data_IF_641050983075
#
_entry.id   IF_641050983075
#
_cell.length_a   1.000
_cell.length_b   1.000
_cell.length_c   1.000
_cell.angle_alpha   90.00
_cell.angle_beta   90.00
_cell.angle_gamma   90.00
#
_symmetry.space_group_name_H-M   'P 1'
#
loop_
_entity.id
_entity.type
_entity.pdbx_description
1 polymer ?
2 non-polymer ?
3 non-polymer ?
4 water ?
#
# COMPACT_ATOMS: atom_id res chain seq x y z
N UNK A 4 7.64 -30.30 -4.28
CA UNK A 4 7.17 -29.16 -3.41
C UNK A 4 6.50 -28.11 -4.29
N UNK A 5 5.15 -28.01 -4.28
CA UNK A 5 4.44 -27.15 -5.24
C UNK A 5 4.66 -25.68 -4.88
N UNK A 6 4.75 -24.82 -5.91
CA UNK A 6 4.79 -23.34 -5.77
C UNK A 6 3.43 -22.86 -5.27
N UNK A 7 3.36 -21.90 -4.35
CA UNK A 7 2.07 -21.46 -3.85
C UNK A 7 1.23 -20.60 -4.82
N UNK A 8 -0.09 -20.63 -4.59
CA UNK A 8 -1.10 -19.84 -5.32
C UNK A 8 -1.50 -18.64 -4.45
N UNK A 9 -1.27 -18.75 -3.14
CA UNK A 9 -1.59 -17.69 -2.14
C UNK A 9 -0.55 -17.70 -1.03
N UNK A 10 -0.27 -16.52 -0.46
CA UNK A 10 0.62 -16.36 0.72
C UNK A 10 -0.12 -15.46 1.72
N UNK A 11 0.23 -15.53 2.99
CA UNK A 11 -0.23 -14.54 3.99
C UNK A 11 0.92 -13.58 4.25
N UNK A 12 0.56 -12.32 4.30
CA UNK A 12 1.53 -11.20 4.60
C UNK A 12 1.01 -10.53 5.86
N UNK A 13 1.93 -10.32 6.80
CA UNK A 13 1.74 -9.53 8.04
C UNK A 13 2.36 -8.15 7.80
N UNK A 14 1.57 -7.09 8.05
CA UNK A 14 2.01 -5.67 8.05
C UNK A 14 1.90 -5.15 9.49
N UNK A 15 3.01 -4.66 10.05
CA UNK A 15 3.01 -3.95 11.35
C UNK A 15 3.41 -2.52 11.16
N UNK A 16 2.72 -1.60 11.84
CA UNK A 16 3.18 -0.19 11.92
C UNK A 16 3.19 0.16 13.39
N UNK A 17 4.32 0.67 13.88
CA UNK A 17 4.42 1.14 15.28
C UNK A 17 5.30 2.39 15.36
N UNK A 18 4.76 3.45 15.98
CA UNK A 18 5.56 4.63 16.38
C UNK A 18 5.99 4.38 17.82
N UNK A 19 7.29 4.13 17.99
CA UNK A 19 7.89 3.62 19.24
C UNK A 19 8.07 4.74 20.27
N UNK A 20 7.90 5.99 19.87
CA UNK A 20 8.03 7.17 20.74
C UNK A 20 9.44 7.36 21.29
N UNK A 21 10.44 6.94 20.52
CA UNK A 21 11.88 7.06 20.87
C UNK A 21 12.18 6.24 22.13
N UNK A 22 11.35 5.24 22.45
CA UNK A 22 11.53 4.39 23.65
C UNK A 22 11.80 2.96 23.20
N UNK A 23 12.68 2.22 23.91
CA UNK A 23 12.84 0.81 23.61
C UNK A 23 11.55 0.08 23.93
N UNK A 24 11.31 -1.04 23.21
CA UNK A 24 10.08 -1.82 23.37
C UNK A 24 10.12 -2.61 24.68
N UNK A 25 8.97 -3.12 25.16
CA UNK A 25 8.97 -4.03 26.31
C UNK A 25 9.58 -5.40 25.94
N UNK A 26 9.81 -6.29 26.92
CA UNK A 26 10.53 -7.56 26.65
C UNK A 26 9.68 -8.47 25.74
N UNK A 27 8.36 -8.38 25.83
CA UNK A 27 7.42 -9.22 25.03
C UNK A 27 6.55 -8.38 24.09
N UNK A 28 6.65 -8.58 22.76
CA UNK A 28 5.82 -7.86 21.76
C UNK A 28 5.11 -8.88 20.83
N UNK A 29 5.05 -10.12 21.26
CA UNK A 29 4.45 -11.26 20.49
C UNK A 29 2.99 -11.02 20.09
N UNK A 30 2.24 -10.30 20.93
CA UNK A 30 0.82 -9.93 20.68
C UNK A 30 0.70 -9.22 19.33
N UNK A 31 1.66 -8.35 19.00
CA UNK A 31 1.68 -7.64 17.71
C UNK A 31 1.63 -8.65 16.56
N UNK A 32 2.58 -9.59 16.50
CA UNK A 32 2.77 -10.53 15.36
C UNK A 32 1.66 -11.57 15.40
N UNK A 33 0.91 -11.65 16.48
CA UNK A 33 -0.21 -12.62 16.59
C UNK A 33 -1.54 -11.93 16.28
N UNK A 34 -1.56 -10.61 16.01
CA UNK A 34 -2.80 -9.85 15.70
C UNK A 34 -3.81 -10.04 16.85
N UNK A 35 -3.34 -9.79 18.08
CA UNK A 35 -4.15 -9.89 19.33
C UNK A 35 -4.31 -8.49 19.95
N UNK A 36 -5.52 -8.19 20.41
CA UNK A 36 -5.83 -6.91 21.07
C UNK A 36 -7.23 -6.51 20.67
N UNK A 37 -7.35 -5.31 20.11
CA UNK A 37 -8.63 -4.69 19.69
C UNK A 37 -8.77 -4.76 18.17
N UNK A 38 -10.02 -4.73 17.68
CA UNK A 38 -10.32 -4.65 16.25
C UNK A 38 -10.63 -6.01 15.69
N UNK A 39 -10.25 -6.22 14.43
CA UNK A 39 -10.40 -7.50 13.72
C UNK A 39 -9.14 -8.33 13.99
N UNK A 40 -9.23 -9.26 14.94
CA UNK A 40 -8.07 -10.04 15.45
C UNK A 40 -8.05 -11.44 14.85
N UNK A 41 -6.91 -12.09 14.98
CA UNK A 41 -6.61 -13.40 14.39
C UNK A 41 -7.06 -14.48 15.38
N UNK A 42 -7.59 -15.57 14.85
CA UNK A 42 -8.08 -16.69 15.68
C UNK A 42 -6.90 -17.31 16.43
N UNK A 43 -7.10 -17.64 17.70
CA UNK A 43 -6.16 -18.42 18.56
C UNK A 43 -5.57 -19.65 17.85
N UNK A 44 -6.41 -20.37 17.10
CA UNK A 44 -6.12 -21.66 16.44
C UNK A 44 -5.03 -21.49 15.36
N UNK A 45 -4.73 -20.26 14.96
CA UNK A 45 -3.74 -19.90 13.90
C UNK A 45 -2.41 -19.45 14.51
N UNK A 46 -2.29 -19.37 15.84
CA UNK A 46 -1.13 -18.70 16.51
C UNK A 46 0.21 -19.34 16.14
N UNK A 47 0.26 -20.65 15.90
CA UNK A 47 1.55 -21.30 15.59
C UNK A 47 1.81 -21.26 14.08
N UNK A 48 0.84 -20.79 13.28
CA UNK A 48 0.95 -20.81 11.80
C UNK A 48 1.71 -19.56 11.41
N UNK A 49 2.90 -19.66 10.79
CA UNK A 49 3.63 -18.45 10.42
C UNK A 49 2.98 -17.80 9.18
N UNK A 50 3.10 -16.48 9.09
CA UNK A 50 2.87 -15.73 7.86
C UNK A 50 4.05 -16.06 6.95
N UNK A 51 3.86 -15.94 5.63
CA UNK A 51 4.94 -16.18 4.66
C UNK A 51 5.93 -15.04 4.78
N UNK A 52 5.42 -13.82 4.98
CA UNK A 52 6.21 -12.53 4.96
C UNK A 52 5.70 -11.63 6.08
N UNK A 53 6.63 -11.05 6.83
CA UNK A 53 6.33 -10.05 7.89
C UNK A 53 7.03 -8.76 7.47
N UNK A 54 6.28 -7.69 7.29
CA UNK A 54 6.84 -6.35 6.94
C UNK A 54 6.56 -5.49 8.17
N UNK A 55 7.61 -5.00 8.82
CA UNK A 55 7.51 -4.23 10.10
C UNK A 55 7.96 -2.79 9.87
N UNK A 56 7.01 -1.84 9.92
CA UNK A 56 7.31 -0.41 9.77
C UNK A 56 7.37 0.19 11.14
N UNK A 57 8.42 0.93 11.45
CA UNK A 57 8.56 1.71 12.71
C UNK A 57 8.82 3.18 12.39
N UNK A 58 8.45 4.04 13.35
CA UNK A 58 8.62 5.52 13.32
C UNK A 58 9.11 5.89 14.73
N UNK A 59 9.93 6.91 14.84
CA UNK A 59 10.53 7.31 16.12
C UNK A 59 11.20 6.07 16.75
N UNK A 60 11.85 5.23 15.92
CA UNK A 60 12.57 4.01 16.34
C UNK A 60 13.95 4.38 16.90
N UNK A 61 14.24 4.10 18.19
CA UNK A 61 15.51 4.49 18.82
C UNK A 61 16.59 3.39 18.75
N UNK A 62 16.20 2.20 18.29
CA UNK A 62 17.07 1.01 18.23
C UNK A 62 18.01 1.09 17.02
N UNK A 63 19.13 0.40 17.10
CA UNK A 63 19.96 0.07 15.91
C UNK A 63 19.19 -0.95 15.09
N UNK A 64 19.52 -1.06 13.81
CA UNK A 64 19.00 -2.12 12.92
C UNK A 64 19.27 -3.48 13.57
N UNK A 65 20.49 -3.69 14.04
CA UNK A 65 20.88 -4.97 14.70
C UNK A 65 19.97 -5.24 15.92
N UNK A 66 19.84 -4.27 16.83
CA UNK A 66 19.00 -4.43 18.04
C UNK A 66 17.57 -4.82 17.66
N UNK A 67 17.01 -4.21 16.63
CA UNK A 67 15.57 -4.47 16.26
C UNK A 67 15.44 -5.81 15.54
N UNK A 68 16.42 -6.14 14.71
CA UNK A 68 16.43 -7.47 14.04
C UNK A 68 16.47 -8.60 15.07
N UNK A 69 17.29 -8.43 16.12
CA UNK A 69 17.42 -9.38 17.26
C UNK A 69 16.03 -9.62 17.87
N UNK A 70 15.35 -8.54 18.25
CA UNK A 70 14.00 -8.59 18.87
C UNK A 70 12.98 -9.21 17.91
N UNK A 71 12.94 -8.77 16.66
CA UNK A 71 11.95 -9.26 15.67
C UNK A 71 12.14 -10.75 15.46
N UNK A 72 13.35 -11.18 15.08
CA UNK A 72 13.64 -12.61 14.73
C UNK A 72 13.33 -13.53 15.92
N UNK A 73 13.81 -13.17 17.12
CA UNK A 73 13.58 -13.91 18.39
C UNK A 73 12.08 -14.08 18.62
N UNK A 74 11.32 -12.99 18.48
CA UNK A 74 9.85 -12.93 18.75
C UNK A 74 9.12 -13.89 17.80
N UNK A 75 9.46 -13.87 16.51
CA UNK A 75 8.84 -14.78 15.52
C UNK A 75 9.23 -16.22 15.80
N UNK A 76 10.50 -16.48 16.11
CA UNK A 76 10.96 -17.83 16.45
C UNK A 76 10.21 -18.34 17.70
N UNK A 77 10.07 -17.52 18.73
CA UNK A 77 9.31 -17.95 19.93
C UNK A 77 7.89 -18.36 19.52
N UNK A 78 7.25 -17.61 18.64
CA UNK A 78 5.81 -17.83 18.28
C UNK A 78 5.69 -19.12 17.45
N UNK A 79 6.55 -19.24 16.44
CA UNK A 79 6.34 -20.12 15.27
C UNK A 79 7.34 -21.28 15.29
N UNK A 80 8.43 -21.14 16.05
CA UNK A 80 9.59 -22.07 16.05
C UNK A 80 10.28 -22.05 14.68
N UNK A 81 10.05 -21.03 13.87
CA UNK A 81 10.73 -20.86 12.55
C UNK A 81 11.74 -19.71 12.69
N UNK A 82 12.91 -19.91 12.12
CA UNK A 82 13.99 -18.90 12.10
C UNK A 82 13.85 -18.16 10.78
N UNK A 83 13.34 -16.93 10.82
CA UNK A 83 12.99 -16.16 9.60
C UNK A 83 14.29 -15.62 8.98
N UNK A 84 14.34 -15.56 7.66
CA UNK A 84 15.44 -14.92 6.89
C UNK A 84 15.15 -13.44 6.74
N UNK A 85 16.17 -12.62 6.89
CA UNK A 85 16.05 -11.17 6.61
C UNK A 85 16.14 -10.95 5.12
N UNK A 86 15.11 -10.36 4.53
CA UNK A 86 14.99 -10.00 3.09
C UNK A 86 15.56 -8.61 2.88
N UNK A 87 15.14 -7.66 3.70
CA UNK A 87 15.57 -6.24 3.53
C UNK A 87 15.39 -5.48 4.84
N UNK A 88 16.27 -4.54 5.07
CA UNK A 88 16.08 -3.57 6.17
C UNK A 88 16.57 -2.23 5.62
N UNK A 89 15.72 -1.21 5.69
CA UNK A 89 16.08 0.18 5.29
C UNK A 89 15.63 1.15 6.39
N UNK A 90 16.47 2.13 6.69
CA UNK A 90 16.23 3.11 7.76
C UNK A 90 16.54 4.49 7.23
N UNK A 91 15.53 5.40 7.25
CA UNK A 91 15.77 6.85 7.07
C UNK A 91 15.55 7.49 8.43
N UNK A 92 16.59 8.10 9.00
CA UNK A 92 16.51 8.78 10.32
C UNK A 92 15.94 7.80 11.33
N UNK A 93 14.71 7.95 11.77
CA UNK A 93 14.14 7.05 12.80
C UNK A 93 12.94 6.32 12.21
N UNK A 94 12.83 6.30 10.88
CA UNK A 94 11.80 5.57 10.10
C UNK A 94 12.43 4.31 9.49
N UNK A 95 11.83 3.15 9.75
CA UNK A 95 12.50 1.88 9.44
C UNK A 95 11.47 0.89 8.88
N UNK A 96 11.92 0.13 7.89
CA UNK A 96 11.16 -1.01 7.32
C UNK A 96 12.05 -2.26 7.38
N UNK A 97 11.46 -3.36 7.90
CA UNK A 97 12.11 -4.69 7.95
C UNK A 97 11.21 -5.70 7.22
N UNK A 98 11.76 -6.41 6.24
CA UNK A 98 11.06 -7.55 5.56
C UNK A 98 11.71 -8.87 5.99
N UNK A 99 10.93 -9.73 6.62
CA UNK A 99 11.29 -11.10 7.05
C UNK A 99 10.45 -12.12 6.28
N UNK A 100 11.07 -13.22 5.88
CA UNK A 100 10.35 -14.30 5.14
C UNK A 100 10.71 -15.68 5.67
N UNK A 101 9.77 -16.63 5.56
CA UNK A 101 10.03 -18.08 5.80
C UNK A 101 11.29 -18.47 5.04
N UNK A 102 12.13 -19.39 5.58
CA UNK A 102 13.30 -19.85 4.84
C UNK A 102 12.98 -20.60 3.54
N UNK A 103 11.82 -21.24 3.44
CA UNK A 103 11.42 -21.93 2.19
C UNK A 103 11.15 -20.92 1.06
N UNK A 104 11.07 -19.62 1.33
CA UNK A 104 10.78 -18.58 0.31
C UNK A 104 12.09 -17.93 -0.19
N UNK A 105 13.22 -18.37 0.33
CA UNK A 105 14.51 -17.64 0.09
C UNK A 105 14.80 -17.53 -1.41
N UNK A 106 14.54 -18.61 -2.16
CA UNK A 106 14.86 -18.71 -3.60
C UNK A 106 13.60 -18.42 -4.44
N UNK A 107 12.53 -17.94 -3.79
CA UNK A 107 11.32 -17.41 -4.50
C UNK A 107 11.42 -15.88 -4.63
N UNK A 108 12.28 -15.26 -3.82
CA UNK A 108 12.38 -13.80 -3.63
C UNK A 108 13.60 -13.30 -4.39
N UNK A 109 13.43 -12.30 -5.25
CA UNK A 109 14.48 -11.74 -6.12
C UNK A 109 14.18 -10.26 -6.39
N UNK A 110 15.09 -9.55 -7.06
CA UNK A 110 14.85 -8.14 -7.49
C UNK A 110 14.45 -7.26 -6.29
N UNK A 111 15.14 -7.41 -5.19
CA UNK A 111 14.88 -6.64 -3.94
C UNK A 111 15.36 -5.21 -4.17
N UNK A 112 14.47 -4.24 -4.00
CA UNK A 112 14.79 -2.79 -4.03
C UNK A 112 14.46 -2.15 -2.69
N UNK A 113 15.21 -1.10 -2.33
CA UNK A 113 14.98 -0.28 -1.12
C UNK A 113 15.18 1.18 -1.54
N UNK A 114 14.42 2.08 -0.94
CA UNK A 114 14.55 3.53 -1.18
C UNK A 114 13.87 4.26 -0.03
N UNK A 115 14.16 5.55 0.03
CA UNK A 115 13.53 6.50 0.99
C UNK A 115 13.24 7.81 0.27
N UNK A 116 12.25 8.53 0.76
CA UNK A 116 11.95 9.92 0.33
C UNK A 116 11.93 10.75 1.60
N UNK A 117 12.66 11.86 1.61
CA UNK A 117 12.58 12.89 2.69
C UNK A 117 11.56 13.94 2.26
N UNK A 118 10.51 14.16 3.05
CA UNK A 118 9.48 15.17 2.71
C UNK A 118 9.87 16.53 3.31
N UNK A 119 9.23 17.62 2.85
CA UNK A 119 9.43 18.96 3.42
C UNK A 119 10.60 19.71 2.80
N UNK A 120 10.79 20.97 3.20
CA UNK A 120 11.90 21.86 2.71
C UNK A 120 12.35 22.72 3.90
N UNK A 121 13.66 22.73 4.19
CA UNK A 121 14.36 23.61 5.17
C UNK A 121 13.85 23.33 6.61
N UNK A 122 12.94 24.16 7.12
CA UNK A 122 12.20 23.96 8.40
C UNK A 122 11.72 22.50 8.49
N UNK A 123 11.03 22.04 7.45
CA UNK A 123 10.13 20.85 7.44
C UNK A 123 10.89 19.60 6.96
N UNK A 124 12.06 19.75 6.33
CA UNK A 124 13.00 18.63 6.02
C UNK A 124 13.84 18.36 7.27
N UNK A 125 13.90 17.11 7.71
CA UNK A 125 14.79 16.72 8.82
C UNK A 125 14.36 15.44 9.54
N UNK A 126 13.06 15.12 9.54
CA UNK A 126 12.68 13.84 10.20
C UNK A 126 11.48 13.03 9.64
N UNK A 127 10.70 13.62 8.71
CA UNK A 127 9.49 12.99 8.12
C UNK A 127 9.82 12.48 6.71
N UNK A 128 9.12 11.44 6.27
CA UNK A 128 9.35 10.83 4.96
C UNK A 128 8.87 9.38 4.95
N UNK A 129 9.42 8.59 4.04
CA UNK A 129 9.01 7.19 3.85
C UNK A 129 10.24 6.36 3.54
N UNK A 130 10.23 5.12 4.01
CA UNK A 130 11.15 4.06 3.53
C UNK A 130 10.28 3.03 2.80
N UNK A 131 10.87 2.36 1.84
CA UNK A 131 10.14 1.30 1.12
C UNK A 131 11.01 0.14 0.69
N UNK A 132 10.35 -0.98 0.39
CA UNK A 132 11.01 -2.21 -0.10
C UNK A 132 10.11 -2.75 -1.18
N UNK A 133 10.69 -3.18 -2.30
CA UNK A 133 9.97 -4.04 -3.30
C UNK A 133 10.78 -5.30 -3.60
N UNK A 134 10.08 -6.36 -4.07
CA UNK A 134 10.74 -7.57 -4.58
C UNK A 134 9.73 -8.39 -5.36
N UNK A 135 10.25 -9.33 -6.13
CA UNK A 135 9.44 -10.34 -6.83
C UNK A 135 9.30 -11.54 -5.89
N UNK A 136 8.11 -12.08 -5.78
CA UNK A 136 7.86 -13.36 -5.11
C UNK A 136 7.36 -14.28 -6.22
N UNK A 137 8.24 -15.09 -6.75
CA UNK A 137 7.91 -15.89 -7.96
C UNK A 137 7.41 -14.89 -9.01
N UNK A 138 6.21 -15.02 -9.58
CA UNK A 138 5.80 -14.11 -10.68
C UNK A 138 5.03 -12.87 -10.22
N UNK A 139 5.03 -12.57 -8.93
CA UNK A 139 4.15 -11.56 -8.34
C UNK A 139 5.05 -10.46 -7.79
N UNK A 140 4.81 -9.21 -8.18
CA UNK A 140 5.60 -8.07 -7.65
C UNK A 140 4.91 -7.56 -6.38
N UNK A 141 5.71 -7.26 -5.37
CA UNK A 141 5.26 -6.80 -4.03
C UNK A 141 6.05 -5.53 -3.69
N UNK A 142 5.34 -4.48 -3.25
CA UNK A 142 5.93 -3.25 -2.73
C UNK A 142 5.35 -2.92 -1.39
N UNK A 143 6.17 -2.32 -0.55
CA UNK A 143 5.80 -1.96 0.84
C UNK A 143 6.35 -0.58 1.12
N UNK A 144 5.49 0.31 1.61
CA UNK A 144 5.91 1.70 1.98
C UNK A 144 5.57 1.91 3.45
N UNK A 145 6.58 2.31 4.25
CA UNK A 145 6.37 2.82 5.63
C UNK A 145 6.56 4.34 5.60
N UNK A 146 5.50 5.11 5.87
CA UNK A 146 5.59 6.59 5.85
C UNK A 146 5.29 7.18 7.25
N UNK A 147 6.10 8.13 7.67
CA UNK A 147 5.82 9.01 8.84
C UNK A 147 5.49 10.38 8.28
N UNK A 148 4.21 10.72 8.19
CA UNK A 148 3.80 12.00 7.55
C UNK A 148 3.81 13.12 8.62
N UNK A 149 3.59 14.35 8.16
CA UNK A 149 3.55 15.58 8.98
C UNK A 149 2.53 15.38 10.11
N UNK A 150 2.90 15.78 11.31
CA UNK A 150 2.02 15.74 12.52
C UNK A 150 1.16 17.00 12.59
N UNK A 151 0.21 17.02 13.51
CA UNK A 151 -0.62 18.20 13.75
C UNK A 151 -1.98 18.10 13.10
N UNK A 152 -3.03 18.33 13.91
CA UNK A 152 -4.43 18.30 13.43
C UNK A 152 -4.70 19.27 12.26
N UNK A 153 -3.97 20.39 12.23
CA UNK A 153 -4.20 21.51 11.29
C UNK A 153 -3.49 21.26 9.95
N UNK A 154 -2.68 20.20 9.85
CA UNK A 154 -1.79 19.98 8.67
C UNK A 154 -2.21 18.79 7.78
N UNK A 155 -3.52 18.56 7.57
CA UNK A 155 -3.90 17.45 6.64
C UNK A 155 -3.47 17.78 5.20
N UNK A 156 -3.46 19.05 4.80
CA UNK A 156 -3.01 19.42 3.43
C UNK A 156 -1.55 19.00 3.25
N UNK A 157 -0.70 19.34 4.24
CA UNK A 157 0.74 18.95 4.27
C UNK A 157 0.85 17.43 4.13
N UNK A 158 0.09 16.69 4.95
CA UNK A 158 0.09 15.21 4.88
C UNK A 158 -0.22 14.77 3.44
N UNK A 159 -1.24 15.35 2.80
CA UNK A 159 -1.59 14.94 1.40
C UNK A 159 -0.43 15.26 0.46
N UNK A 160 0.29 16.36 0.68
CA UNK A 160 1.44 16.74 -0.17
C UNK A 160 2.57 15.74 0.08
N UNK A 161 2.76 15.30 1.32
CA UNK A 161 3.80 14.31 1.75
C UNK A 161 3.55 13.01 0.97
N UNK A 162 2.31 12.56 1.00
CA UNK A 162 1.85 11.39 0.20
C UNK A 162 2.23 11.49 -1.29
N UNK A 163 1.89 12.61 -1.96
CA UNK A 163 2.17 12.78 -3.41
C UNK A 163 3.67 12.80 -3.66
N UNK A 164 4.46 13.42 -2.78
CA UNK A 164 5.96 13.42 -2.92
C UNK A 164 6.54 12.01 -2.75
N UNK A 165 6.03 11.24 -1.80
CA UNK A 165 6.51 9.85 -1.56
C UNK A 165 6.18 9.01 -2.81
N UNK A 166 4.93 9.14 -3.27
CA UNK A 166 4.36 8.44 -4.45
C UNK A 166 5.23 8.72 -5.68
N UNK A 167 5.58 9.99 -5.91
CA UNK A 167 6.37 10.40 -7.10
C UNK A 167 7.83 9.95 -7.03
N UNK A 168 8.47 10.00 -5.87
CA UNK A 168 9.94 9.98 -5.77
C UNK A 168 10.48 8.69 -5.16
N UNK A 169 9.63 7.81 -4.62
CA UNK A 169 10.12 6.52 -4.09
C UNK A 169 10.42 5.64 -5.29
N UNK A 170 11.67 5.21 -5.43
CA UNK A 170 12.16 4.49 -6.63
C UNK A 170 12.27 3.01 -6.27
N UNK A 171 11.14 2.31 -6.32
CA UNK A 171 11.02 0.86 -6.10
C UNK A 171 10.57 0.22 -7.41
N UNK A 172 10.73 -1.09 -7.51
CA UNK A 172 10.15 -1.92 -8.58
C UNK A 172 10.92 -1.77 -9.87
N UNK A 173 10.31 -2.19 -10.96
CA UNK A 173 10.97 -2.35 -12.30
C UNK A 173 11.20 -0.96 -12.90
N UNK A 174 12.53 -0.53 -12.94
CA UNK A 174 12.88 0.81 -13.49
C UNK A 174 12.47 0.90 -14.98
N UNK A 175 12.26 -0.26 -15.68
CA UNK A 175 11.81 -0.24 -17.10
C UNK A 175 10.38 0.30 -17.22
N UNK A 176 9.61 0.30 -16.12
CA UNK A 176 8.23 0.83 -16.07
C UNK A 176 8.32 2.33 -15.83
N UNK A 177 9.01 3.05 -16.73
CA UNK A 177 9.45 4.44 -16.48
C UNK A 177 8.27 5.41 -16.40
N UNK A 178 7.14 5.22 -17.13
CA UNK A 178 6.00 6.11 -16.99
C UNK A 178 5.24 5.98 -15.67
N UNK A 179 5.59 4.99 -14.86
CA UNK A 179 4.72 4.47 -13.76
C UNK A 179 5.37 4.68 -12.41
N UNK A 180 4.60 5.27 -11.50
CA UNK A 180 5.00 5.49 -10.09
C UNK A 180 4.69 4.19 -9.31
N UNK A 181 5.00 4.17 -8.03
CA UNK A 181 4.82 2.94 -7.20
C UNK A 181 3.33 2.51 -7.13
N UNK A 182 2.35 3.37 -7.44
CA UNK A 182 0.90 3.01 -7.36
C UNK A 182 0.46 2.19 -8.59
N UNK A 183 1.38 1.96 -9.52
CA UNK A 183 1.11 1.07 -10.68
C UNK A 183 2.20 0.00 -10.81
N UNK A 184 3.26 -0.02 -9.99
CA UNK A 184 4.42 -0.92 -10.28
C UNK A 184 4.26 -2.34 -9.71
N UNK A 185 3.28 -2.62 -8.83
CA UNK A 185 3.19 -3.87 -8.05
C UNK A 185 1.82 -4.52 -8.18
N UNK A 186 1.81 -5.83 -8.28
CA UNK A 186 0.60 -6.67 -8.14
C UNK A 186 -0.16 -6.29 -6.86
N UNK A 187 0.60 -6.11 -5.77
CA UNK A 187 0.10 -5.76 -4.40
C UNK A 187 1.05 -4.70 -3.84
N UNK A 188 0.48 -3.58 -3.43
CA UNK A 188 1.21 -2.47 -2.77
C UNK A 188 0.55 -2.30 -1.41
N UNK A 189 1.36 -2.25 -0.37
CA UNK A 189 0.90 -2.02 1.03
C UNK A 189 1.57 -0.73 1.47
N UNK A 190 0.78 0.23 1.92
CA UNK A 190 1.26 1.55 2.36
C UNK A 190 0.70 1.74 3.75
N UNK A 191 1.59 1.96 4.70
CA UNK A 191 1.31 1.90 6.15
C UNK A 191 2.24 2.91 6.78
N UNK A 192 2.00 3.18 8.05
CA UNK A 192 2.87 4.05 8.84
C UNK A 192 2.09 4.84 9.84
N UNK A 193 2.78 5.84 10.36
CA UNK A 193 2.16 6.91 11.16
C UNK A 193 1.79 8.02 10.17
N UNK A 194 0.61 7.86 9.55
CA UNK A 194 0.11 8.76 8.50
C UNK A 194 -0.33 10.07 9.16
N UNK A 195 -0.68 10.04 10.43
CA UNK A 195 -0.77 11.23 11.30
C UNK A 195 -2.04 12.03 11.06
N UNK A 196 -3.03 11.46 10.37
CA UNK A 196 -4.36 12.08 10.18
C UNK A 196 -5.11 11.97 11.52
N UNK A 197 -5.90 13.00 11.81
CA UNK A 197 -6.50 13.16 13.16
C UNK A 197 -8.03 13.13 13.07
N UNK A 198 -8.63 12.89 14.21
CA UNK A 198 -10.10 13.07 14.41
C UNK A 198 -10.32 14.57 14.54
N UNK A 199 -10.88 15.19 13.51
CA UNK A 199 -11.10 16.65 13.41
C UNK A 199 -12.40 17.00 14.15
N UNK A 200 -12.31 17.19 15.46
CA UNK A 200 -13.43 17.61 16.32
C UNK A 200 -12.87 18.75 17.16
N UNK A 201 -13.72 19.66 17.69
CA UNK A 201 -13.26 20.74 18.55
C UNK A 201 -12.52 20.20 19.78
N UNK A 202 -11.47 20.91 20.19
CA UNK A 202 -10.56 20.49 21.29
C UNK A 202 -11.33 20.40 22.61
N UNK A 203 -12.38 21.20 22.77
CA UNK A 203 -13.23 21.20 23.99
C UNK A 203 -14.17 19.99 24.00
N UNK A 204 -14.18 19.19 22.92
CA UNK A 204 -14.89 17.89 22.89
C UNK A 204 -14.00 16.73 23.40
N UNK A 205 -12.77 16.98 23.84
CA UNK A 205 -11.79 15.92 24.19
C UNK A 205 -12.42 14.89 25.14
N UNK A 206 -12.95 15.32 26.28
CA UNK A 206 -13.42 14.34 27.29
C UNK A 206 -14.57 13.53 26.70
N UNK A 207 -15.38 14.13 25.80
CA UNK A 207 -16.54 13.47 25.15
C UNK A 207 -16.02 12.38 24.23
N UNK A 208 -15.01 12.73 23.45
CA UNK A 208 -14.30 11.73 22.61
C UNK A 208 -13.83 10.53 23.46
N UNK A 209 -13.14 10.78 24.58
CA UNK A 209 -12.64 9.74 25.52
C UNK A 209 -13.78 8.84 26.00
N UNK A 210 -14.92 9.43 26.39
CA UNK A 210 -16.09 8.67 26.89
C UNK A 210 -16.70 7.86 25.73
N UNK A 211 -16.66 8.38 24.48
CA UNK A 211 -17.12 7.59 23.30
C UNK A 211 -16.20 6.38 23.11
N UNK A 212 -14.88 6.57 23.26
CA UNK A 212 -13.88 5.46 23.16
C UNK A 212 -14.14 4.41 24.24
N UNK A 213 -14.37 4.80 25.50
CA UNK A 213 -14.62 3.82 26.59
C UNK A 213 -15.88 3.00 26.28
N UNK A 214 -16.85 3.57 25.58
CA UNK A 214 -18.12 2.90 25.22
C UNK A 214 -17.94 2.09 23.92
N UNK A 215 -16.74 2.07 23.34
CA UNK A 215 -16.47 1.35 22.05
C UNK A 215 -17.43 1.83 20.95
N UNK A 216 -17.74 3.13 20.96
CA UNK A 216 -18.63 3.80 19.99
C UNK A 216 -17.77 4.72 19.13
N UNK A 217 -17.35 4.22 17.97
CA UNK A 217 -16.29 4.86 17.14
C UNK A 217 -16.90 5.58 15.93
N UNK A 218 -18.18 5.31 15.61
CA UNK A 218 -18.86 5.80 14.38
C UNK A 218 -18.77 7.32 14.24
N UNK A 219 -19.13 8.07 15.29
CA UNK A 219 -19.15 9.56 15.28
C UNK A 219 -17.71 10.07 15.30
N UNK A 220 -16.75 9.25 15.71
CA UNK A 220 -15.30 9.63 15.66
C UNK A 220 -14.76 9.39 14.24
N UNK A 221 -15.03 8.22 13.66
CA UNK A 221 -14.49 7.86 12.32
C UNK A 221 -15.09 8.79 11.26
N UNK A 222 -16.32 9.32 11.47
CA UNK A 222 -16.94 10.28 10.52
C UNK A 222 -16.14 11.58 10.49
N UNK A 223 -15.23 11.83 11.44
CA UNK A 223 -14.36 13.03 11.48
C UNK A 223 -12.90 12.67 11.23
N UNK A 224 -12.61 11.41 10.95
CA UNK A 224 -11.22 10.97 10.68
C UNK A 224 -10.78 11.66 9.39
N UNK A 225 -9.71 12.43 9.46
CA UNK A 225 -9.23 13.19 8.31
C UNK A 225 -8.84 12.24 7.15
N UNK A 226 -8.32 11.05 7.40
CA UNK A 226 -7.86 10.17 6.30
C UNK A 226 -9.11 9.68 5.56
N UNK A 227 -10.11 9.27 6.31
CA UNK A 227 -11.37 8.73 5.71
C UNK A 227 -12.04 9.87 4.92
N UNK A 228 -12.07 11.09 5.45
CA UNK A 228 -12.79 12.22 4.80
C UNK A 228 -11.95 12.68 3.61
N UNK A 229 -10.63 12.74 3.73
CA UNK A 229 -9.76 13.19 2.61
C UNK A 229 -9.84 12.19 1.45
N UNK A 230 -9.88 10.89 1.77
CA UNK A 230 -10.00 9.78 0.79
C UNK A 230 -11.35 9.90 0.06
N UNK A 231 -12.42 10.20 0.80
CA UNK A 231 -13.79 10.30 0.23
C UNK A 231 -13.85 11.49 -0.75
N UNK A 232 -13.11 12.55 -0.50
CA UNK A 232 -13.05 13.74 -1.40
C UNK A 232 -11.92 13.61 -2.43
N UNK A 233 -11.28 12.44 -2.51
CA UNK A 233 -10.29 12.06 -3.55
C UNK A 233 -9.10 13.01 -3.49
N UNK A 234 -8.76 13.42 -2.30
CA UNK A 234 -7.59 14.31 -2.05
C UNK A 234 -6.32 13.49 -1.89
N UNK A 235 -6.43 12.23 -1.51
CA UNK A 235 -5.28 11.41 -1.05
C UNK A 235 -5.65 9.94 -1.18
N UNK A 236 -4.64 9.08 -1.34
CA UNK A 236 -4.78 7.60 -1.40
C UNK A 236 -5.88 7.20 -2.40
N UNK A 237 -6.01 7.88 -3.54
CA UNK A 237 -6.94 7.47 -4.63
C UNK A 237 -6.63 6.02 -5.02
N UNK A 238 -7.66 5.19 -5.00
CA UNK A 238 -7.66 3.78 -5.48
C UNK A 238 -6.94 2.85 -4.51
N UNK A 239 -6.73 3.29 -3.26
CA UNK A 239 -6.28 2.38 -2.16
C UNK A 239 -7.47 1.89 -1.35
N UNK A 240 -7.31 0.71 -0.74
CA UNK A 240 -8.31 0.08 0.15
C UNK A 240 -7.84 0.23 1.60
N UNK A 241 -8.79 0.29 2.54
CA UNK A 241 -8.50 0.18 3.98
C UNK A 241 -9.65 -0.62 4.57
N UNK A 242 -9.31 -1.60 5.40
CA UNK A 242 -10.25 -2.43 6.19
C UNK A 242 -10.99 -1.51 7.18
N UNK A 243 -12.23 -1.84 7.51
CA UNK A 243 -13.03 -1.08 8.50
C UNK A 243 -12.25 -1.05 9.82
N UNK A 244 -12.18 0.10 10.48
CA UNK A 244 -11.50 0.28 11.78
C UNK A 244 -12.48 -0.06 12.89
N UNK A 245 -12.15 -1.06 13.73
CA UNK A 245 -13.01 -1.52 14.86
C UNK A 245 -12.21 -1.49 16.16
N UNK A 246 -11.11 -0.75 16.19
CA UNK A 246 -10.18 -0.65 17.34
C UNK A 246 -10.13 0.81 17.79
N UNK A 247 -9.85 1.06 19.06
CA UNK A 247 -9.80 2.43 19.60
C UNK A 247 -8.65 3.21 18.96
N UNK A 248 -8.76 4.53 18.87
CA UNK A 248 -7.62 5.36 18.44
C UNK A 248 -6.31 4.90 19.08
N UNK A 249 -5.22 4.88 18.29
CA UNK A 249 -3.92 4.28 18.70
C UNK A 249 -3.00 5.35 19.26
N UNK A 250 -3.45 6.60 19.32
CA UNK A 250 -2.67 7.81 19.77
C UNK A 250 -3.66 8.80 20.40
N UNK A 251 -3.27 9.66 21.34
CA UNK A 251 -2.00 9.67 22.04
C UNK A 251 -2.22 9.16 23.46
N UNK A 252 -1.51 8.11 23.85
CA UNK A 252 -1.59 7.52 25.21
C UNK A 252 -0.54 8.12 26.15
N UNK A 253 -0.91 8.16 27.43
CA UNK A 253 0.08 8.19 28.52
C UNK A 253 0.86 6.86 28.45
N UNK A 254 2.17 6.92 28.59
CA UNK A 254 3.05 5.71 28.55
C UNK A 254 2.88 4.81 29.77
N UNK A 255 3.08 3.49 29.58
CA UNK A 255 3.09 2.45 30.65
C UNK A 255 1.67 2.08 31.12
N UNK A 256 0.63 2.69 30.59
CA UNK A 256 -0.76 2.17 30.71
C UNK A 256 -1.40 2.28 29.31
N UNK A 257 -2.62 1.74 29.09
CA UNK A 257 -3.52 2.17 27.98
C UNK A 257 -4.79 2.81 28.54
N UNK A 258 -4.80 3.16 29.82
CA UNK A 258 -6.02 3.58 30.56
C UNK A 258 -6.26 5.08 30.39
N UNK A 259 -5.36 5.80 29.69
CA UNK A 259 -5.44 7.27 29.59
C UNK A 259 -4.96 7.77 28.22
N UNK A 260 -5.79 8.58 27.59
CA UNK A 260 -5.38 9.43 26.44
C UNK A 260 -4.84 10.73 26.99
N UNK A 261 -3.63 11.07 26.56
CA UNK A 261 -2.93 12.32 26.93
C UNK A 261 -3.07 13.30 25.76
N UNK A 262 -4.07 14.16 25.83
CA UNK A 262 -4.43 15.04 24.70
C UNK A 262 -4.10 16.52 24.92
N UNK A 263 -3.94 16.93 26.19
CA UNK A 263 -3.77 18.35 26.60
C UNK A 263 -2.46 18.90 26.01
N UNK A 264 -2.46 20.18 25.63
CA UNK A 264 -1.26 20.85 25.07
C UNK A 264 -0.24 21.00 26.19
N UNK A 265 1.03 20.83 25.84
CA UNK A 265 2.20 20.83 26.73
C UNK A 265 3.36 21.47 25.98
N UNK A 266 4.37 21.97 26.68
CA UNK A 266 5.58 22.50 26.01
C UNK A 266 6.07 21.43 25.03
N UNK A 267 6.16 20.18 25.48
CA UNK A 267 6.69 19.03 24.70
C UNK A 267 5.90 18.82 23.40
N UNK A 268 4.62 19.21 23.31
CA UNK A 268 3.83 19.07 22.06
C UNK A 268 3.85 20.35 21.22
N UNK A 269 4.67 21.36 21.54
CA UNK A 269 4.60 22.65 20.82
C UNK A 269 3.29 23.36 21.13
N UNK A 270 2.75 23.11 22.31
CA UNK A 270 1.45 23.67 22.77
C UNK A 270 0.35 23.30 21.79
N UNK A 271 0.36 22.04 21.34
CA UNK A 271 -0.67 21.45 20.43
C UNK A 271 -1.46 20.40 21.21
N UNK A 272 -2.78 20.39 21.03
CA UNK A 272 -3.66 19.31 21.51
C UNK A 272 -3.39 18.15 20.57
N UNK A 273 -3.44 16.94 21.10
CA UNK A 273 -3.43 15.65 20.37
C UNK A 273 -4.68 14.89 20.82
N UNK A 274 -5.84 15.29 20.31
CA UNK A 274 -7.10 14.53 20.53
C UNK A 274 -6.89 13.12 20.01
N UNK A 275 -7.45 12.11 20.71
CA UNK A 275 -7.39 10.71 20.32
C UNK A 275 -7.62 10.56 18.82
N UNK A 276 -6.72 9.87 18.16
CA UNK A 276 -6.72 9.80 16.68
C UNK A 276 -6.23 8.44 16.20
N UNK A 277 -6.68 8.05 15.02
CA UNK A 277 -6.14 6.87 14.30
C UNK A 277 -4.96 7.30 13.42
N UNK A 278 -3.83 7.60 14.03
CA UNK A 278 -2.62 8.07 13.29
C UNK A 278 -2.01 6.92 12.50
N UNK A 279 -2.33 5.69 12.88
CA UNK A 279 -1.45 4.53 12.59
C UNK A 279 -2.24 3.52 11.77
N UNK A 280 -1.86 3.34 10.49
CA UNK A 280 -2.81 2.86 9.47
C UNK A 280 -2.08 1.96 8.47
N UNK A 281 -2.84 1.04 7.87
CA UNK A 281 -2.41 0.11 6.79
C UNK A 281 -3.46 0.20 5.68
N UNK A 282 -3.01 0.60 4.48
CA UNK A 282 -3.80 0.65 3.25
C UNK A 282 -3.09 -0.20 2.20
N UNK A 283 -3.83 -0.66 1.20
CA UNK A 283 -3.24 -1.45 0.09
C UNK A 283 -3.88 -1.12 -1.23
N UNK A 284 -3.19 -1.50 -2.30
CA UNK A 284 -3.73 -1.36 -3.66
C UNK A 284 -3.13 -2.50 -4.47
N UNK A 285 -4.03 -3.33 -5.00
CA UNK A 285 -3.70 -4.51 -5.81
C UNK A 285 -4.28 -4.27 -7.20
N UNK A 286 -3.61 -4.82 -8.20
CA UNK A 286 -4.07 -4.85 -9.59
C UNK A 286 -5.45 -5.48 -9.63
N UNK A 287 -6.27 -5.04 -10.59
CA UNK A 287 -7.66 -5.47 -10.74
C UNK A 287 -7.81 -7.00 -10.81
N UNK A 288 -8.78 -7.54 -10.06
CA UNK A 288 -9.18 -8.98 -10.05
C UNK A 288 -8.00 -9.88 -9.63
N UNK A 289 -7.08 -9.39 -8.79
CA UNK A 289 -6.10 -10.24 -8.07
C UNK A 289 -6.68 -10.46 -6.67
N UNK A 290 -6.53 -11.67 -6.12
CA UNK A 290 -7.09 -12.01 -4.78
C UNK A 290 -6.30 -11.23 -3.72
N UNK A 291 -7.01 -10.51 -2.86
CA UNK A 291 -6.36 -9.92 -1.68
C UNK A 291 -7.46 -9.74 -0.65
N UNK A 292 -7.34 -10.44 0.46
CA UNK A 292 -8.38 -10.32 1.52
C UNK A 292 -7.68 -9.98 2.82
N UNK A 293 -8.13 -8.93 3.48
CA UNK A 293 -7.64 -8.56 4.83
C UNK A 293 -8.24 -9.54 5.85
N UNK A 294 -7.38 -10.24 6.58
CA UNK A 294 -7.75 -11.26 7.60
C UNK A 294 -7.74 -10.65 9.01
N UNK A 295 -6.99 -9.56 9.21
CA UNK A 295 -6.91 -8.88 10.53
C UNK A 295 -6.53 -7.43 10.34
N UNK A 296 -6.99 -6.59 11.27
CA UNK A 296 -6.68 -5.15 11.33
C UNK A 296 -7.06 -4.62 12.69
N UNK A 297 -6.03 -4.35 13.49
CA UNK A 297 -6.30 -4.02 14.88
C UNK A 297 -5.13 -3.41 15.56
N UNK A 298 -5.26 -3.18 16.85
CA UNK A 298 -4.15 -2.64 17.67
C UNK A 298 -3.90 -3.58 18.84
N UNK A 299 -2.68 -3.55 19.36
CA UNK A 299 -2.33 -4.28 20.61
C UNK A 299 -2.85 -3.46 21.80
N UNK A 300 -3.08 -4.13 22.93
CA UNK A 300 -3.56 -3.55 24.22
C UNK A 300 -2.45 -3.60 25.28
N UNK A 301 -1.40 -4.39 25.04
CA UNK A 301 -0.45 -4.85 26.07
C UNK A 301 0.99 -4.38 25.75
N UNK A 302 1.21 -3.50 24.78
CA UNK A 302 2.56 -2.90 24.49
C UNK A 302 2.38 -1.42 24.70
N UNK A 303 2.98 -0.90 25.79
CA UNK A 303 2.65 0.43 26.38
C UNK A 303 3.89 1.31 26.53
N UNK A 304 5.01 0.97 25.88
CA UNK A 304 6.28 1.76 26.02
C UNK A 304 6.17 3.11 25.29
N UNK A 305 5.28 3.21 24.30
CA UNK A 305 5.08 4.36 23.40
C UNK A 305 3.77 5.06 23.72
N UNK A 306 3.65 6.30 23.24
CA UNK A 306 2.39 7.09 23.25
C UNK A 306 1.51 6.62 22.08
N UNK A 307 2.04 5.75 21.20
CA UNK A 307 1.24 5.01 20.17
C UNK A 307 1.14 3.55 20.57
N UNK A 308 0.05 2.87 20.24
CA UNK A 308 -0.09 1.40 20.26
C UNK A 308 0.28 0.87 18.86
N UNK A 309 0.96 -0.29 18.77
CA UNK A 309 1.20 -0.98 17.49
C UNK A 309 -0.12 -1.29 16.77
N UNK A 310 -0.08 -1.30 15.44
CA UNK A 310 -1.21 -1.70 14.55
C UNK A 310 -0.69 -2.87 13.71
N UNK A 311 -1.48 -3.94 13.62
CA UNK A 311 -1.26 -5.11 12.75
C UNK A 311 -2.35 -5.15 11.68
N UNK A 312 -2.01 -5.65 10.51
CA UNK A 312 -2.98 -6.06 9.49
C UNK A 312 -2.39 -7.30 8.82
N UNK A 313 -3.23 -8.26 8.51
CA UNK A 313 -2.78 -9.46 7.76
C UNK A 313 -3.64 -9.62 6.51
N UNK A 314 -3.02 -10.24 5.54
CA UNK A 314 -3.57 -10.34 4.19
C UNK A 314 -3.28 -11.71 3.60
N UNK A 315 -4.32 -12.33 3.03
CA UNK A 315 -4.20 -13.45 2.06
C UNK A 315 -4.04 -12.83 0.66
N UNK A 316 -2.91 -13.04 -0.01
CA UNK A 316 -2.58 -12.37 -1.28
C UNK A 316 -2.27 -13.41 -2.36
N UNK A 317 -2.96 -13.27 -3.49
CA UNK A 317 -2.80 -14.13 -4.68
C UNK A 317 -1.40 -13.93 -5.25
N UNK A 318 -0.69 -15.04 -5.52
CA UNK A 318 0.65 -15.06 -6.17
C UNK A 318 0.59 -16.04 -7.33
N UNK A 319 1.51 -15.88 -8.27
CA UNK A 319 1.61 -16.71 -9.49
C UNK A 319 3.01 -17.31 -9.54
N UNK A 320 3.19 -18.38 -10.32
CA UNK A 320 4.47 -19.10 -10.52
C UNK A 320 5.34 -18.34 -11.52
N UNK A 321 6.64 -18.66 -11.54
CA UNK A 321 7.60 -18.16 -12.54
C UNK A 321 7.46 -19.05 -13.78
N UNK A 322 6.63 -18.66 -14.74
CA UNK A 322 6.15 -19.55 -15.83
C UNK A 322 7.23 -19.79 -16.89
N UNK A 323 7.41 -21.04 -17.31
CA UNK A 323 8.31 -21.42 -18.45
C UNK A 323 7.53 -22.29 -19.44
N UNK A 324 7.57 -21.91 -20.72
CA UNK A 324 7.01 -22.72 -21.83
C UNK A 324 8.15 -23.09 -22.78
N UNK A 325 7.80 -23.93 -23.76
CA UNK A 325 8.64 -24.35 -24.92
C UNK A 325 9.16 -23.10 -25.62
N UNK A 326 8.30 -22.07 -25.68
CA UNK A 326 8.52 -20.81 -26.44
C UNK A 326 9.08 -19.78 -25.45
N UNK A 327 8.22 -18.93 -24.87
CA UNK A 327 8.67 -17.88 -23.93
C UNK A 327 8.90 -18.47 -22.55
N UNK A 328 9.71 -17.82 -21.68
CA UNK A 328 10.52 -16.66 -22.06
C UNK A 328 11.61 -16.93 -23.10
N UNK A 329 12.02 -15.89 -23.82
CA UNK A 329 13.11 -15.89 -24.81
C UNK A 329 12.63 -15.78 -26.23
N UNK A 330 11.31 -15.74 -26.43
CA UNK A 330 10.64 -15.57 -27.73
C UNK A 330 9.13 -15.32 -27.47
N UNK A 331 8.39 -15.07 -28.55
CA UNK A 331 6.91 -14.91 -28.51
C UNK A 331 6.28 -16.30 -28.64
N UNK A 332 4.96 -16.37 -28.45
CA UNK A 332 4.17 -17.60 -28.62
C UNK A 332 3.04 -17.22 -29.58
N UNK A 333 3.21 -17.47 -30.88
CA UNK A 333 2.31 -16.94 -31.93
C UNK A 333 0.87 -17.44 -31.67
N UNK A 334 0.65 -18.34 -30.70
CA UNK A 334 -0.70 -18.85 -30.36
C UNK A 334 -1.43 -17.87 -29.46
N UNK A 335 -0.73 -16.85 -28.98
CA UNK A 335 -1.27 -15.79 -28.11
C UNK A 335 -1.29 -14.44 -28.80
N UNK A 336 -2.32 -13.63 -28.57
CA UNK A 336 -2.35 -12.20 -28.96
C UNK A 336 -3.34 -11.42 -28.10
N UNK A 337 -3.06 -10.14 -27.91
CA UNK A 337 -3.95 -9.19 -27.23
C UNK A 337 -4.29 -8.06 -28.21
N UNK A 338 -5.59 -7.91 -28.50
CA UNK A 338 -6.16 -6.87 -29.40
C UNK A 338 -7.03 -5.92 -28.59
N UNK A 339 -6.80 -4.62 -28.77
CA UNK A 339 -7.69 -3.51 -28.33
C UNK A 339 -8.53 -3.01 -29.52
N UNK A 340 -9.82 -2.84 -29.30
CA UNK A 340 -10.82 -2.35 -30.29
C UNK A 340 -11.54 -1.14 -29.72
N UNK A 341 -11.87 -0.15 -30.55
CA UNK A 341 -12.84 0.95 -30.23
C UNK A 341 -12.40 1.62 -28.92
N UNK A 342 -11.10 1.85 -28.78
CA UNK A 342 -10.50 2.39 -27.54
C UNK A 342 -10.44 3.92 -27.65
N UNK A 343 -10.82 4.61 -26.59
CA UNK A 343 -10.60 6.07 -26.48
C UNK A 343 -10.20 6.41 -25.05
N UNK A 344 -9.34 7.42 -24.96
CA UNK A 344 -8.93 8.05 -23.70
C UNK A 344 -9.73 9.33 -23.53
N UNK A 345 -10.19 9.62 -22.32
CA UNK A 345 -10.76 10.91 -21.93
C UNK A 345 -9.80 11.56 -20.95
N UNK A 346 -9.25 12.72 -21.29
CA UNK A 346 -8.23 13.39 -20.44
C UNK A 346 -8.82 14.72 -19.96
N UNK A 347 -8.54 15.08 -18.71
CA UNK A 347 -8.98 16.36 -18.08
C UNK A 347 -8.10 17.51 -18.58
N UNK A 348 -7.02 17.23 -19.29
CA UNK A 348 -6.01 18.24 -19.73
C UNK A 348 -6.66 19.32 -20.61
N UNK A 349 -6.16 20.54 -20.55
CA UNK A 349 -6.63 21.63 -21.45
C UNK A 349 -5.75 21.64 -22.70
N UNK A 350 -4.58 21.01 -22.63
CA UNK A 350 -3.53 21.02 -23.68
C UNK A 350 -4.10 20.50 -25.00
N UNK A 351 -3.53 20.97 -26.11
CA UNK A 351 -3.72 20.42 -27.47
C UNK A 351 -2.33 20.04 -28.01
N UNK A 352 -1.93 18.80 -27.71
CA UNK A 352 -0.85 18.02 -28.37
C UNK A 352 -1.51 16.74 -28.92
N UNK A 353 -0.84 16.02 -29.82
CA UNK A 353 -1.21 14.63 -30.13
C UNK A 353 -0.81 13.73 -28.95
N UNK A 354 -1.52 12.65 -28.75
CA UNK A 354 -1.18 11.61 -27.75
C UNK A 354 -0.90 10.28 -28.45
N UNK A 355 -0.01 9.50 -27.87
CA UNK A 355 0.12 8.05 -28.15
C UNK A 355 0.10 7.26 -26.83
N UNK A 356 -0.17 5.95 -26.94
CA UNK A 356 -0.18 5.01 -25.79
C UNK A 356 1.14 4.25 -25.68
N UNK A 357 1.48 3.82 -24.47
CA UNK A 357 2.48 2.76 -24.22
C UNK A 357 1.87 1.62 -23.42
N UNK A 358 2.01 0.40 -23.93
CA UNK A 358 1.60 -0.85 -23.24
C UNK A 358 2.84 -1.48 -22.61
N UNK A 359 2.86 -1.57 -21.28
CA UNK A 359 3.90 -2.29 -20.52
C UNK A 359 3.30 -3.50 -19.80
N UNK A 360 3.97 -4.65 -19.90
CA UNK A 360 3.58 -5.90 -19.21
C UNK A 360 4.73 -6.88 -19.24
N UNK A 361 4.91 -7.62 -18.14
CA UNK A 361 5.88 -8.73 -17.99
C UNK A 361 5.53 -9.87 -18.95
N UNK A 362 4.32 -9.90 -19.49
CA UNK A 362 3.89 -10.89 -20.52
C UNK A 362 4.38 -10.48 -21.92
N UNK A 363 5.05 -9.31 -22.11
CA UNK A 363 5.61 -8.84 -23.40
C UNK A 363 7.13 -8.78 -23.30
N UNK A 364 7.84 -9.00 -24.41
CA UNK A 364 9.32 -8.95 -24.40
C UNK A 364 9.73 -7.53 -24.02
N UNK A 365 9.06 -6.51 -24.53
CA UNK A 365 9.29 -5.10 -24.17
C UNK A 365 8.03 -4.28 -24.45
N UNK A 366 8.01 -3.04 -23.96
CA UNK A 366 6.80 -2.17 -24.00
C UNK A 366 6.53 -1.86 -25.48
N UNK A 367 5.27 -1.58 -25.77
CA UNK A 367 4.78 -1.32 -27.16
C UNK A 367 4.23 0.09 -27.21
N UNK A 368 4.70 0.88 -28.17
CA UNK A 368 4.26 2.27 -28.45
C UNK A 368 3.28 2.25 -29.62
N UNK A 369 2.07 2.78 -29.42
CA UNK A 369 1.04 2.90 -30.48
C UNK A 369 1.37 4.10 -31.37
N UNK A 370 0.68 4.19 -32.50
CA UNK A 370 0.47 5.43 -33.31
C UNK A 370 -0.29 6.44 -32.47
N UNK A 371 -0.26 7.71 -32.88
CA UNK A 371 -1.04 8.80 -32.27
C UNK A 371 -2.54 8.54 -32.48
N UNK A 372 -3.36 8.88 -31.50
CA UNK A 372 -4.84 8.83 -31.60
C UNK A 372 -5.39 10.10 -32.23
N UNK A 373 -6.71 10.13 -32.48
CA UNK A 373 -7.37 11.30 -33.10
C UNK A 373 -8.11 12.08 -32.02
N UNK A 374 -7.68 13.33 -31.79
CA UNK A 374 -8.28 14.24 -30.78
C UNK A 374 -9.67 14.69 -31.29
N UNK A 375 -10.70 14.57 -30.45
CA UNK A 375 -12.02 15.21 -30.66
C UNK A 375 -12.35 16.09 -29.45
N UNK A 376 -13.31 16.99 -29.59
CA UNK A 376 -13.93 17.78 -28.49
C UNK A 376 -15.10 16.96 -27.91
N UNK A 377 -15.03 16.63 -26.60
CA UNK A 377 -16.14 16.03 -25.82
C UNK A 377 -17.22 17.05 -25.47
N UNK A 378 -18.45 16.60 -25.25
CA UNK A 378 -19.64 17.46 -25.02
C UNK A 378 -19.32 18.49 -23.92
N UNK A 379 -18.81 18.04 -22.77
CA UNK A 379 -18.61 18.87 -21.54
C UNK A 379 -17.14 19.34 -21.47
N UNK A 380 -16.56 19.81 -22.58
CA UNK A 380 -15.26 20.52 -22.62
C UNK A 380 -14.03 19.62 -22.82
N UNK A 381 -14.10 18.33 -22.45
CA UNK A 381 -12.95 17.38 -22.30
C UNK A 381 -12.21 17.14 -23.61
N UNK A 382 -10.97 16.65 -23.52
CA UNK A 382 -10.25 16.02 -24.66
C UNK A 382 -10.60 14.53 -24.73
N UNK A 383 -11.05 14.04 -25.88
CA UNK A 383 -11.28 12.59 -26.12
C UNK A 383 -10.29 12.17 -27.19
N UNK A 384 -9.37 11.25 -26.87
CA UNK A 384 -8.40 10.75 -27.88
C UNK A 384 -8.89 9.40 -28.40
N UNK A 385 -9.13 9.31 -29.71
CA UNK A 385 -9.73 8.11 -30.36
C UNK A 385 -8.58 7.28 -30.96
N UNK A 386 -8.50 6.01 -30.59
CA UNK A 386 -7.51 5.05 -31.13
C UNK A 386 -8.18 4.09 -32.11
N UNK A 387 -9.48 3.90 -31.97
CA UNK A 387 -10.31 3.05 -32.86
C UNK A 387 -9.78 1.63 -32.93
N UNK A 388 -9.37 1.21 -34.12
CA UNK A 388 -8.89 -0.16 -34.46
C UNK A 388 -7.46 -0.03 -34.97
N UNK A 389 -6.78 1.07 -34.64
CA UNK A 389 -5.42 1.41 -35.11
C UNK A 389 -4.36 0.74 -34.21
N UNK A 390 -4.73 0.30 -32.98
CA UNK A 390 -3.78 -0.07 -31.89
C UNK A 390 -3.04 -1.36 -32.23
N UNK A 391 -1.72 -1.42 -31.98
CA UNK A 391 -0.90 -2.56 -32.40
C UNK A 391 -1.32 -3.85 -31.68
N UNK A 392 -1.22 -4.97 -32.38
CA UNK A 392 -1.56 -6.29 -31.79
C UNK A 392 -0.43 -6.69 -30.84
N UNK A 393 -0.74 -7.01 -29.58
CA UNK A 393 0.31 -7.31 -28.57
C UNK A 393 0.63 -8.81 -28.60
N UNK A 394 1.92 -9.14 -28.54
CA UNK A 394 2.46 -10.50 -28.72
C UNK A 394 2.97 -11.03 -27.38
N UNK A 395 2.14 -11.79 -26.64
CA UNK A 395 2.58 -12.33 -25.35
C UNK A 395 3.71 -13.33 -25.57
N UNK A 396 4.54 -13.51 -24.53
CA UNK A 396 5.70 -14.47 -24.54
C UNK A 396 5.19 -15.90 -24.32
N UNK A 397 3.98 -16.05 -23.78
CA UNK A 397 3.38 -17.37 -23.40
C UNK A 397 1.88 -17.29 -23.72
N UNK A 398 1.30 -18.30 -24.36
CA UNK A 398 -0.12 -18.32 -24.81
C UNK A 398 -0.98 -19.13 -23.85
N UNK A 399 -0.34 -19.89 -22.96
CA UNK A 399 -1.04 -20.79 -22.02
C UNK A 399 -1.99 -19.90 -21.23
N UNK A 400 -3.32 -20.16 -21.29
CA UNK A 400 -4.29 -19.36 -20.56
C UNK A 400 -4.08 -19.35 -19.05
N UNK A 401 -3.41 -20.36 -18.47
CA UNK A 401 -3.15 -20.47 -16.99
C UNK A 401 -2.15 -19.35 -16.60
N UNK A 402 -1.32 -18.95 -17.54
CA UNK A 402 -0.40 -17.81 -17.40
C UNK A 402 -1.10 -16.51 -17.75
N UNK A 403 -1.63 -16.43 -18.97
CA UNK A 403 -1.98 -15.15 -19.65
C UNK A 403 -3.18 -14.50 -18.96
N UNK A 404 -4.15 -15.28 -18.50
CA UNK A 404 -5.35 -14.73 -17.83
C UNK A 404 -4.94 -14.11 -16.49
N UNK A 405 -3.78 -14.48 -15.90
CA UNK A 405 -3.29 -13.92 -14.62
C UNK A 405 -2.47 -12.66 -14.83
N UNK A 406 -2.31 -12.21 -16.07
CA UNK A 406 -1.45 -11.04 -16.36
C UNK A 406 -2.22 -9.71 -16.32
N UNK A 407 -1.46 -8.62 -16.41
CA UNK A 407 -2.01 -7.25 -16.52
C UNK A 407 -1.22 -6.40 -17.52
N UNK A 408 -1.92 -5.52 -18.23
CA UNK A 408 -1.32 -4.47 -19.12
C UNK A 408 -1.43 -3.11 -18.43
N UNK A 409 -0.27 -2.48 -18.18
CA UNK A 409 -0.18 -1.06 -17.78
C UNK A 409 -0.23 -0.20 -19.04
N UNK A 410 -1.06 0.83 -19.00
CA UNK A 410 -1.26 1.81 -20.09
C UNK A 410 -0.83 3.19 -19.59
N UNK A 411 0.08 3.81 -20.33
CA UNK A 411 0.39 5.26 -20.25
C UNK A 411 -0.08 5.95 -21.53
N UNK A 412 -0.71 7.10 -21.39
CA UNK A 412 -0.99 7.99 -22.55
C UNK A 412 -0.02 9.16 -22.46
N UNK A 413 0.74 9.39 -23.54
CA UNK A 413 1.88 10.32 -23.53
C UNK A 413 1.74 11.34 -24.68
N UNK A 414 2.14 12.57 -24.39
CA UNK A 414 2.26 13.69 -25.32
C UNK A 414 3.30 13.29 -26.36
N UNK A 415 2.98 13.41 -27.64
CA UNK A 415 3.96 13.28 -28.76
C UNK A 415 5.03 14.37 -28.64
N UNK A 416 4.64 15.55 -28.14
CA UNK A 416 5.49 16.78 -28.11
C UNK A 416 6.55 16.65 -27.03
N UNK A 417 6.16 16.16 -25.85
CA UNK A 417 7.04 16.18 -24.67
C UNK A 417 7.40 14.75 -24.21
N UNK A 418 6.69 13.71 -24.67
CA UNK A 418 6.90 12.31 -24.22
C UNK A 418 6.64 12.14 -22.72
N UNK A 419 5.94 13.04 -22.21
CA UNK A 419 5.59 12.94 -20.77
C UNK A 419 4.23 12.22 -20.66
N UNK A 420 4.04 11.35 -19.57
CA UNK A 420 2.75 10.65 -19.35
C UNK A 420 1.74 11.65 -18.82
N UNK A 421 0.52 11.62 -19.35
CA UNK A 421 -0.61 12.45 -18.88
C UNK A 421 -1.55 11.57 -18.05
N UNK A 422 -1.28 10.28 -18.04
CA UNK A 422 -2.20 9.33 -17.40
C UNK A 422 -1.67 7.92 -17.44
N UNK A 423 -1.89 7.19 -16.34
CA UNK A 423 -1.47 5.78 -16.21
C UNK A 423 -2.63 4.99 -15.65
N UNK A 424 -2.72 3.74 -16.06
CA UNK A 424 -3.74 2.80 -15.54
C UNK A 424 -3.36 1.37 -15.83
N UNK A 425 -4.29 0.46 -15.61
CA UNK A 425 -3.99 -0.98 -15.64
C UNK A 425 -5.25 -1.76 -16.01
N UNK A 426 -5.12 -2.68 -16.95
CA UNK A 426 -6.16 -3.63 -17.44
C UNK A 426 -5.79 -5.05 -17.01
N UNK A 427 -6.70 -5.74 -16.35
CA UNK A 427 -6.53 -7.18 -16.05
C UNK A 427 -6.87 -7.98 -17.30
N UNK A 428 -6.13 -9.07 -17.51
CA UNK A 428 -6.46 -10.07 -18.59
C UNK A 428 -7.28 -11.24 -18.04
N UNK A 429 -7.78 -11.13 -16.81
CA UNK A 429 -8.65 -12.16 -16.17
C UNK A 429 -10.07 -11.98 -16.73
N UNK A 430 -10.24 -12.27 -18.03
CA UNK A 430 -11.51 -12.01 -18.76
C UNK A 430 -12.53 -13.13 -18.57
N UNK A 431 -13.79 -12.81 -18.79
CA UNK A 431 -14.93 -13.77 -18.76
C UNK A 431 -14.82 -14.77 -19.91
N UNK A 432 -14.12 -14.42 -20.98
CA UNK A 432 -14.09 -15.19 -22.24
C UNK A 432 -12.80 -14.86 -23.00
N UNK A 433 -12.34 -15.79 -23.83
CA UNK A 433 -11.26 -15.56 -24.81
C UNK A 433 -11.88 -15.54 -26.21
N UNK A 434 -11.20 -14.94 -27.20
CA UNK A 434 -11.65 -14.89 -28.61
C UNK A 434 -13.02 -14.20 -28.66
N UNK A 435 -13.27 -13.29 -27.73
CA UNK A 435 -14.55 -12.53 -27.57
C UNK A 435 -14.22 -11.07 -27.29
N UNK A 436 -14.85 -10.13 -27.99
CA UNK A 436 -14.73 -8.69 -27.69
C UNK A 436 -15.43 -8.43 -26.36
N UNK A 437 -14.71 -7.84 -25.41
CA UNK A 437 -15.23 -7.62 -24.03
C UNK A 437 -14.91 -6.20 -23.60
N UNK A 438 -15.80 -5.53 -22.84
CA UNK A 438 -15.47 -4.20 -22.32
C UNK A 438 -14.22 -4.23 -21.43
N UNK A 439 -13.36 -3.22 -21.61
CA UNK A 439 -12.28 -2.93 -20.63
C UNK A 439 -12.38 -1.47 -20.22
N UNK A 440 -11.85 -1.19 -19.05
CA UNK A 440 -11.93 0.12 -18.38
C UNK A 440 -10.82 0.21 -17.32
N UNK A 441 -10.12 1.33 -17.32
CA UNK A 441 -9.25 1.78 -16.19
C UNK A 441 -9.37 3.29 -16.04
N UNK A 442 -9.44 3.82 -14.81
CA UNK A 442 -9.18 5.23 -14.62
C UNK A 442 -7.72 5.47 -14.97
N UNK A 443 -7.38 6.72 -15.25
CA UNK A 443 -6.00 7.18 -15.51
C UNK A 443 -5.60 8.16 -14.42
N UNK A 444 -4.38 8.02 -13.91
CA UNK A 444 -3.84 8.92 -12.87
C UNK A 444 -2.48 9.40 -13.33
N UNK A 445 -2.04 10.51 -12.76
CA UNK A 445 -0.66 11.04 -12.91
C UNK A 445 -0.34 11.75 -11.61
N UNK A 446 0.81 11.42 -11.02
CA UNK A 446 1.22 11.74 -9.63
C UNK A 446 0.08 11.29 -8.70
N UNK A 447 -0.63 10.23 -9.10
CA UNK A 447 -1.66 9.57 -8.27
C UNK A 447 -2.94 10.39 -8.14
N UNK A 448 -3.10 11.45 -8.94
CA UNK A 448 -4.34 12.23 -9.09
C UNK A 448 -5.06 11.84 -10.38
N UNK A 449 -6.40 11.78 -10.35
CA UNK A 449 -7.27 11.49 -11.52
C UNK A 449 -7.03 12.54 -12.63
N UNK A 450 -6.63 12.05 -13.80
CA UNK A 450 -6.36 12.84 -15.02
C UNK A 450 -7.25 12.33 -16.17
N UNK A 451 -7.99 11.24 -15.97
CA UNK A 451 -8.83 10.80 -17.09
C UNK A 451 -9.32 9.38 -16.99
N UNK A 452 -9.63 8.80 -18.14
CA UNK A 452 -10.24 7.46 -18.26
C UNK A 452 -9.75 6.85 -19.56
N UNK A 453 -9.70 5.53 -19.61
CA UNK A 453 -9.40 4.78 -20.84
C UNK A 453 -10.39 3.63 -20.89
N UNK A 454 -11.07 3.49 -22.01
CA UNK A 454 -12.03 2.38 -22.17
C UNK A 454 -12.06 1.93 -23.63
N UNK A 455 -12.61 0.75 -23.80
CA UNK A 455 -12.78 0.15 -25.12
C UNK A 455 -13.16 -1.29 -24.95
N UNK A 456 -12.73 -2.09 -25.91
CA UNK A 456 -12.92 -3.55 -25.92
C UNK A 456 -11.54 -4.19 -26.08
N UNK A 457 -11.41 -5.36 -25.47
CA UNK A 457 -10.24 -6.26 -25.61
C UNK A 457 -10.73 -7.55 -26.29
N UNK A 458 -9.87 -8.24 -27.00
CA UNK A 458 -10.07 -9.60 -27.58
C UNK A 458 -8.78 -10.35 -27.29
N UNK A 459 -8.81 -11.34 -26.46
CA UNK A 459 -7.66 -12.12 -25.98
C UNK A 459 -7.67 -13.50 -26.62
N UNK A 460 -6.59 -13.85 -27.34
CA UNK A 460 -6.33 -15.21 -27.88
C UNK A 460 -5.33 -15.92 -26.96
N UNK A 461 -5.67 -17.12 -26.49
CA UNK A 461 -4.78 -18.00 -25.72
C UNK A 461 -4.67 -19.33 -26.48
N UNK A 462 -3.74 -20.18 -26.10
CA UNK A 462 -3.56 -21.54 -26.70
C UNK A 462 -4.82 -22.40 -26.53
N UNK A 463 -5.82 -22.00 -25.73
CA UNK A 463 -7.04 -22.84 -25.58
C UNK A 463 -8.26 -22.20 -26.27
X LIG B 1 19.63 -10.94 1.57
X LIG B 1 18.28 -11.36 1.92
X LIG B 1 17.47 -12.22 1.12
X LIG B 1 16.69 -13.06 -0.99
X LIG B 1 15.78 -13.93 1.06
X LIG B 1 21.15 -5.95 3.50
X LIG B 1 20.78 -7.30 2.89
X LIG B 1 21.99 -8.15 2.80
X LIG B 1 21.73 -9.53 2.21
X LIG B 1 19.83 -9.46 3.75
X LIG B 1 19.70 -7.93 3.69
X LIG B 1 17.52 -12.20 -0.27
X LIG B 1 15.82 -13.91 -0.33
X LIG B 1 16.60 -13.08 1.79
X LIG B 1 20.23 -4.84 3.35
X LIG B 1 20.35 -10.04 2.46
X LIG B 1 22.18 -5.77 4.11
X LIG B 1 20.16 -11.32 0.55
X LIG C 1 1.00 -11.36 -10.98
X LIG C 1 1.17 -12.40 -9.95
X LIG C 1 -0.72 -11.23 -11.26
X LIG C 1 1.43 -12.09 -12.56
X LIG D 1 3.07 -6.16 -14.86
X LIG D 1 3.14 -7.13 -16.07
X LIG D 1 4.44 -5.04 -15.12
X LIG D 1 1.77 -5.02 -15.20
X LIG E 1 -6.37 1.66 -11.92
X LIG E 1 -4.89 1.35 -11.76
X LIG E 1 -6.97 1.70 -10.22
X LIG E 1 -7.15 0.14 -12.42
#
# INVERSE_FOLDING_TARGET
SMEQPEPDMITIFIGTWNMGNAPPPKKITSWFLSKGQGKTRDDSADYIPHDIYVIGTQEDPLSEKEWLEILKHSLQEITSVTFKTVAIHTLWNIRIVVLAKPEHENRISHICTDNVKTGIANTLGNKGAVGVSFMFNGTSLGFVNSHLTSGSEKKLRRNQNYMNILRFLALGDKKLSPFNITHRFTHLFWFGDLNYRVDLPTWEAETIIQKIKQQQYADLLSHDQLLTERREQKVFLHFEEEEITFAPTYRFERLTRDKYAYTKQKATGMKYNLPSWCDRVLWKSYPLVHVVCQSYGSTSDIMTSDHSPVFATFEAGVTSQFVSKNGPGTVDSQGQIEFLRCYATLKTKSQTKFYLEFHSSCLESFVKSQEGENEEGSEGELVVKFGETLPKLKPIISDPEYLLDQHILISIKSSDSDESYGEGCIALRLEATETQLPIYTPLTHHGELTGHFQGEIKLQTSQ
T0J C10 N12 C13 C15 C17 C02 C04 C05 C06 C08 C09 C14 C16 C18 N01 N07 O03 O11
DMS S O C1 C2
DMS S O C1 C2
DMS S O C1 C2
#
